data_IF_126971465283
#
_entry.id   IF_126971465283
#
_cell.length_a   1.000
_cell.length_b   1.000
_cell.length_c   1.000
_cell.angle_alpha   90.00
_cell.angle_beta   90.00
_cell.angle_gamma   90.00
#
_symmetry.space_group_name_H-M   'P 1'
#
loop_
_entity.id
_entity.type
_entity.pdbx_description
1 polymer ?
#
# COMPACT_ATOMS: atom_id res chain seq x y z
N UNK A 1 23.39 3.17 -13.23
CA UNK A 1 23.14 2.36 -12.15
C UNK A 1 22.38 1.40 -11.97
N UNK A 2 22.80 0.07 -11.51
CA UNK A 2 22.48 -1.28 -11.90
C UNK A 2 21.03 -1.13 -11.81
N UNK A 3 20.38 -2.25 -12.39
CA UNK A 3 18.74 -1.99 -12.30
C UNK A 3 18.48 -3.60 -11.86
N UNK A 4 17.59 -3.53 -11.13
CA UNK A 4 17.46 -5.00 -10.47
C UNK A 4 15.88 -5.16 -10.46
N UNK A 5 15.61 -6.40 -10.71
CA UNK A 5 13.73 -6.93 -11.27
C UNK A 5 13.60 -7.52 -9.85
N UNK A 6 11.87 -6.49 -9.25
CA UNK A 6 11.49 -7.22 -8.25
C UNK A 6 9.64 -7.94 -8.89
N UNK A 7 9.99 -9.52 -8.54
CA UNK A 7 8.72 -10.14 -8.61
C UNK A 7 7.42 -10.21 -7.55
N UNK A 8 6.54 -9.77 -7.69
CA UNK A 8 5.41 -9.02 -6.69
C UNK A 8 4.10 -10.84 -7.00
N UNK A 9 3.66 -11.35 -5.88
CA UNK A 9 2.52 -11.80 -6.48
C UNK A 9 1.26 -11.12 -5.36
N UNK A 10 0.70 -10.55 -6.61
CA UNK A 10 -0.75 -9.95 -6.59
C UNK A 10 -1.97 -10.66 -6.78
N UNK A 11 -2.99 -10.84 -6.53
CA UNK A 11 -4.33 -10.92 -6.70
C UNK A 11 -4.77 -10.25 -7.83
N UNK A 12 -5.25 -11.09 -9.06
CA UNK A 12 -5.77 -10.46 -10.25
C UNK A 12 -6.65 -9.25 -10.70
N UNK A 13 -7.86 -9.38 -9.79
CA UNK A 13 -8.89 -8.10 -9.32
C UNK A 13 -7.92 -6.82 -8.86
N UNK A 14 -7.13 -6.99 -8.03
CA UNK A 14 -6.66 -6.46 -7.39
C UNK A 14 -5.51 -5.43 -8.02
N UNK A 15 -4.62 -6.47 -8.81
CA UNK A 15 -3.88 -5.97 -10.31
C UNK A 15 -4.53 -4.97 -10.71
N UNK A 16 -5.67 -5.57 -11.46
CA UNK A 16 -6.35 -4.97 -12.72
C UNK A 16 -6.93 -3.33 -12.19
N UNK A 17 -7.54 -3.60 -10.71
CA UNK A 17 -7.74 -2.02 -10.29
C UNK A 17 -7.06 -0.95 -10.39
N UNK A 18 -5.62 -1.26 -9.54
CA UNK A 18 -4.69 -0.43 -9.33
C UNK A 18 -4.20 -0.47 -10.88
N UNK A 19 -4.14 -0.53 -12.30
CA UNK A 19 -3.86 -0.78 -13.10
C UNK A 19 -4.54 0.81 -13.52
N UNK A 20 -5.98 0.38 -13.62
CA UNK A 20 -6.89 1.59 -14.35
C UNK A 20 -6.79 2.57 -13.61
N UNK A 21 -6.79 2.40 -11.78
CA UNK A 21 -6.68 3.22 -11.58
C UNK A 21 -5.05 4.40 -11.78
N UNK A 22 -3.97 3.84 -11.84
CA UNK A 22 -3.14 4.30 -12.19
C UNK A 22 -2.62 5.01 -13.58
N UNK A 23 -3.23 4.00 -14.05
CA UNK A 23 -3.76 4.55 -15.85
C UNK A 23 -4.65 6.21 -15.94
N UNK A 24 -5.75 6.14 -14.82
CA UNK A 24 -5.93 7.34 -15.22
C UNK A 24 -5.54 8.33 -14.26
N UNK A 25 -4.38 8.03 -13.41
CA UNK A 25 -3.56 9.20 -12.94
C UNK A 25 -2.30 9.48 -13.59
N UNK A 26 -2.02 8.78 -15.25
CA UNK A 26 -1.00 9.02 -16.15
C UNK A 26 0.40 8.25 -15.54
N UNK A 27 0.09 7.38 -14.25
CA UNK A 27 0.95 6.53 -14.38
C UNK A 27 0.95 4.89 -15.05
N UNK A 28 2.13 4.50 -15.28
CA UNK A 28 2.18 2.43 -15.28
C UNK A 28 2.48 2.38 -13.80
N UNK A 29 2.11 1.29 -13.79
CA UNK A 29 2.39 0.30 -12.37
C UNK A 29 3.38 0.19 -12.20
N UNK A 30 4.49 0.49 -13.00
CA UNK A 30 6.19 0.29 -12.87
C UNK A 30 6.55 1.42 -11.77
N UNK A 31 6.29 2.85 -12.66
CA UNK A 31 6.00 4.39 -12.17
C UNK A 31 6.04 4.56 -10.64
N UNK A 32 4.08 3.60 -10.75
CA UNK A 32 3.62 3.89 -9.14
C UNK A 32 4.48 3.27 -8.34
N UNK A 33 4.68 1.73 -8.46
CA UNK A 33 5.50 1.21 -7.28
C UNK A 33 7.11 1.57 -7.26
N UNK A 34 7.65 2.22 -8.01
CA UNK A 34 8.88 3.25 -7.62
C UNK A 34 8.88 4.09 -6.81
N UNK A 35 7.53 4.97 -7.30
CA UNK A 35 6.66 6.63 -6.28
C UNK A 35 6.72 5.58 -4.94
N UNK A 36 6.23 4.54 -4.71
CA UNK A 36 5.93 3.72 -3.30
C UNK A 36 7.13 3.49 -2.66
N UNK A 37 8.61 3.12 -3.66
CA UNK A 37 9.48 2.79 -2.91
C UNK A 37 10.05 3.75 -2.73
N UNK A 38 10.35 4.98 -3.00
CA UNK A 38 10.82 6.00 -3.34
C UNK A 38 10.63 6.67 -1.91
N UNK A 39 8.86 6.78 -1.74
CA UNK A 39 8.60 7.34 -0.62
C UNK A 39 9.20 6.83 0.24
N UNK A 40 8.87 5.28 0.66
CA UNK A 40 9.23 4.46 1.90
C UNK A 40 10.90 4.68 2.35
N UNK A 41 11.53 4.80 1.51
CA UNK A 41 12.81 5.01 1.89
C UNK A 41 13.09 6.60 2.40
N UNK A 42 11.98 7.80 1.48
CA UNK A 42 12.57 8.58 2.39
C UNK A 42 11.79 9.13 3.72
N UNK A 43 10.63 8.19 4.04
CA UNK A 43 9.94 8.63 5.34
C UNK A 43 10.59 7.53 6.18
N UNK A 44 11.60 6.91 5.94
CA UNK A 44 12.26 5.96 6.81
C UNK A 44 10.89 5.12 7.58
N UNK A 45 9.78 4.74 6.44
CA UNK A 45 8.79 3.84 7.17
C UNK A 45 7.75 3.77 5.91
N UNK A 46 6.93 3.18 6.48
CA UNK A 46 5.53 3.33 5.55
C UNK A 46 4.63 4.55 4.90
N UNK A 47 4.77 4.83 3.64
CA UNK A 47 4.35 6.04 3.41
C UNK A 47 2.80 6.53 2.83
N UNK A 48 2.32 5.61 4.42
CA UNK A 48 0.46 6.02 4.16
C UNK A 48 0.28 5.41 5.93
N UNK A 49 -1.33 6.31 5.89
CA UNK A 49 -0.86 5.59 7.49
C UNK A 49 -1.44 4.32 7.60
N UNK A 50 -1.49 3.82 8.59
CA UNK A 50 -1.46 2.27 8.94
C UNK A 50 -2.83 2.13 9.70
N UNK A 51 -4.07 2.18 9.77
CA UNK A 51 -4.99 2.31 10.36
C UNK A 51 -5.88 0.83 10.20
N UNK A 52 -6.65 0.72 11.12
CA UNK A 52 -7.28 -0.64 10.85
C UNK A 52 -9.20 0.00 10.62
N UNK A 53 -9.57 -0.58 10.07
CA UNK A 53 -10.86 -0.57 9.82
C UNK A 53 -12.20 -0.65 11.10
N UNK A 54 -11.46 -1.64 11.86
CA UNK A 54 -12.10 -1.62 13.25
C UNK A 54 -11.42 -1.79 14.51
N UNK A 55 -11.68 -1.63 15.74
CA UNK A 55 -10.90 -1.55 16.47
C UNK A 55 -10.67 -2.85 17.35
N UNK A 56 -9.44 -3.34 17.53
CA UNK A 56 -8.63 -4.77 17.76
C UNK A 56 -9.67 -5.03 19.15
N UNK A 57 -9.25 -6.15 19.44
CA UNK A 57 -10.88 -7.11 20.10
C UNK A 57 -10.06 -6.61 22.05
N UNK A 58 -8.83 -5.75 22.21
CA UNK A 58 -8.47 -5.59 23.11
C UNK A 58 -9.20 -3.94 23.75
N UNK A 59 -9.29 -3.63 22.35
CA UNK A 59 -10.00 -1.97 22.11
C UNK A 59 -11.19 -2.06 22.31
N UNK A 60 -12.19 -3.06 21.80
CA UNK A 60 -13.57 -3.16 22.03
C UNK A 60 -14.08 -3.75 23.38
N UNK A 61 -12.92 -5.25 24.19
CA UNK A 61 -13.36 -5.21 25.70
C UNK A 61 -13.36 -3.91 26.50
N UNK A 62 -12.06 -3.28 26.09
CA UNK A 62 -12.59 -2.23 27.00
C UNK A 62 -13.35 -1.12 27.28
N UNK A 63 -13.85 -1.12 26.24
CA UNK A 63 -15.06 -0.36 25.87
C UNK A 63 -16.40 -0.70 26.07
N UNK A 64 -16.50 -2.16 26.27
CA UNK A 64 -17.61 -2.69 26.75
C UNK A 64 -17.68 -3.15 28.55
N UNK A 65 -16.62 -2.81 29.25
CA UNK A 65 -16.53 -2.55 30.26
C UNK A 65 -17.18 -1.15 31.03
N UNK A 66 -17.59 -0.61 30.01
CA UNK A 66 -18.06 1.27 31.03
C UNK A 66 -19.82 1.01 30.51
#
# INVERSE_FOLDING_TARGET
MATTNINIRVDSELKQSAEELFNDLGLNMSSAITMFLKSAVSYDGIPFEIKRNSPNTKTKIDLSKY
#
